data_IF_637149649195
#
_entry.id   IF_637149649195
#
_cell.length_a   1.000
_cell.length_b   1.000
_cell.length_c   1.000
_cell.angle_alpha   90.00
_cell.angle_beta   90.00
_cell.angle_gamma   90.00
#
_symmetry.space_group_name_H-M   'P 1'
#
loop_
_entity.id
_entity.type
_entity.pdbx_description
1 polymer ?
#
# COMPACT_ATOMS: atom_id res chain seq x y z
N UNK A 1 18.58 49.84 -66.94
CA UNK A 1 17.47 50.41 -67.27
C UNK A 1 17.27 50.36 -68.35
N UNK A 2 16.08 49.83 -69.03
CA UNK A 2 15.06 49.85 -68.65
C UNK A 2 13.51 49.47 -68.15
N UNK A 3 12.73 49.63 -67.20
CA UNK A 3 11.13 49.03 -67.51
C UNK A 3 10.39 49.55 -68.21
N UNK A 4 9.48 49.21 -68.86
CA UNK A 4 7.96 48.52 -68.09
C UNK A 4 7.15 47.52 -68.81
N UNK A 5 6.39 47.28 -68.13
CA UNK A 5 4.75 47.37 -68.45
C UNK A 5 3.88 46.47 -67.74
N UNK A 6 3.05 46.83 -67.03
CA UNK A 6 1.87 45.71 -67.11
C UNK A 6 0.96 45.60 -68.01
N UNK A 7 0.47 44.30 -68.19
CA UNK A 7 -0.68 43.74 -68.92
C UNK A 7 -1.47 42.72 -67.74
N UNK A 8 -2.97 43.53 -67.96
CA UNK A 8 -4.39 43.26 -67.16
C UNK A 8 -5.08 41.69 -67.45
N UNK A 9 -5.27 41.36 -66.46
CA UNK A 9 -7.12 40.78 -66.29
C UNK A 9 -6.91 39.07 -67.59
N UNK A 10 -7.41 38.33 -66.04
CA UNK A 10 -8.82 37.69 -66.62
C UNK A 10 -9.37 37.30 -65.31
N UNK A 11 -10.52 37.49 -64.92
CA UNK A 11 -11.55 37.02 -63.52
C UNK A 11 -12.22 35.98 -64.33
N UNK A 12 -12.45 34.71 -63.70
CA UNK A 12 -13.50 33.85 -63.78
C UNK A 12 -13.45 33.25 -62.81
N UNK A 13 -15.06 33.51 -62.39
CA UNK A 13 -15.72 32.97 -61.05
C UNK A 13 -15.88 31.85 -61.31
N UNK A 14 -14.86 30.75 -60.48
CA UNK A 14 -16.01 29.05 -60.36
C UNK A 14 -15.90 28.99 -58.91
N UNK A 15 -17.33 28.39 -59.29
CA UNK A 15 -18.30 28.27 -57.73
C UNK A 15 -17.40 26.99 -56.75
N UNK A 16 -17.66 27.64 -55.78
CA UNK A 16 -16.86 26.74 -54.44
C UNK A 16 -17.95 25.57 -54.14
N UNK A 17 -17.88 24.72 -54.33
CA UNK A 17 -19.01 23.39 -53.84
C UNK A 17 -17.96 22.55 -52.55
N UNK A 18 -18.77 22.87 -51.52
CA UNK A 18 -18.02 22.77 -50.18
C UNK A 18 -17.74 21.22 -50.10
N UNK A 19 -16.96 20.79 -50.34
CA UNK A 19 -16.87 19.13 -49.56
C UNK A 19 -16.33 19.42 -48.67
N UNK A 20 -17.10 19.04 -47.18
CA UNK A 20 -16.93 18.92 -46.29
C UNK A 20 -15.48 18.04 -46.19
N UNK A 21 -14.61 18.45 -45.42
CA UNK A 21 -13.50 17.75 -44.71
C UNK A 21 -13.79 17.11 -43.67
N UNK A 22 -14.26 15.65 -43.02
CA UNK A 22 -14.56 15.33 -42.14
C UNK A 22 -13.22 14.92 -41.55
N UNK A 23 -12.76 16.10 -40.62
CA UNK A 23 -11.84 15.90 -39.87
C UNK A 23 -11.99 14.87 -38.67
N UNK A 24 -10.94 13.72 -39.20
CA UNK A 24 -10.86 13.10 -38.25
C UNK A 24 -10.00 13.50 -36.93
N UNK A 25 -11.00 13.60 -36.20
CA UNK A 25 -10.28 13.69 -34.64
C UNK A 25 -9.19 12.51 -34.12
N UNK A 26 -8.27 12.63 -34.22
CA UNK A 26 -7.35 12.19 -33.37
C UNK A 26 -7.88 11.77 -31.68
N UNK A 27 -8.41 10.74 -31.28
CA UNK A 27 -8.68 10.30 -30.74
C UNK A 27 -7.43 10.68 -29.62
N UNK A 28 -8.07 11.56 -28.24
CA UNK A 28 -6.66 11.07 -27.58
C UNK A 28 -6.22 9.82 -26.86
N UNK A 29 -5.26 10.05 -26.84
CA UNK A 29 -4.26 8.53 -26.34
C UNK A 29 -5.03 8.31 -25.05
N UNK A 30 -5.17 7.24 -24.91
CA UNK A 30 -5.87 6.59 -23.54
C UNK A 30 -4.89 6.84 -22.39
N UNK A 31 -4.09 7.98 -21.61
CA UNK A 31 -2.92 7.90 -20.90
C UNK A 31 -2.90 6.83 -19.84
N UNK A 32 -2.35 5.81 -20.31
CA UNK A 32 -1.41 5.17 -19.05
C UNK A 32 -1.44 5.87 -17.95
N UNK A 33 -1.71 5.05 -16.69
CA UNK A 33 -1.56 5.31 -15.26
C UNK A 33 -0.28 6.00 -14.99
N UNK A 34 0.11 6.90 -14.40
CA UNK A 34 1.36 7.65 -14.14
C UNK A 34 1.77 6.88 -13.25
N UNK A 35 3.55 6.32 -13.17
CA UNK A 35 3.59 5.87 -12.36
C UNK A 35 3.96 6.54 -11.09
N UNK A 36 3.97 5.08 -10.07
CA UNK A 36 3.85 6.34 -8.58
C UNK A 36 5.25 5.54 -8.21
N UNK A 37 5.99 6.71 -7.87
CA UNK A 37 7.21 6.39 -6.80
C UNK A 37 7.32 6.94 -5.46
N UNK A 38 7.47 6.74 -4.65
CA UNK A 38 7.38 7.26 -3.38
C UNK A 38 8.27 6.82 -2.01
N UNK A 39 9.01 7.76 -1.28
CA UNK A 39 9.69 7.02 0.36
C UNK A 39 8.71 7.35 1.57
N UNK A 40 8.48 6.55 2.47
CA UNK A 40 7.67 6.53 3.27
C UNK A 40 8.89 6.49 4.46
N UNK A 41 8.69 7.49 5.71
CA UNK A 41 9.57 7.72 6.23
C UNK A 41 8.49 7.16 8.15
N UNK A 42 9.06 6.12 8.36
CA UNK A 42 8.38 5.42 9.50
C UNK A 42 9.32 5.68 10.55
N UNK A 43 9.26 5.60 12.02
CA UNK A 43 10.53 5.71 13.08
C UNK A 43 10.10 4.49 14.18
N UNK A 44 8.97 4.77 14.61
CA UNK A 44 8.54 3.58 15.43
C UNK A 44 7.44 3.18 15.12
N UNK A 45 7.72 1.14 15.04
CA UNK A 45 6.35 0.27 14.88
C UNK A 45 6.82 -0.65 16.45
N UNK A 46 5.74 0.31 17.49
CA UNK A 46 5.59 -0.34 18.60
C UNK A 46 4.07 0.03 19.08
N UNK A 47 3.48 -0.91 20.32
CA UNK A 47 2.33 -1.25 20.67
C UNK A 47 2.62 0.02 21.72
N UNK A 48 3.39 0.24 22.12
CA UNK A 48 4.15 0.99 23.29
C UNK A 48 4.31 2.58 23.02
N UNK A 49 3.95 3.93 23.19
CA UNK A 49 4.22 5.03 22.80
C UNK A 49 5.62 5.64 23.95
N UNK A 50 6.77 6.06 23.26
CA UNK A 50 7.47 6.25 23.86
C UNK A 50 6.98 7.90 24.41
N UNK A 51 7.91 8.57 25.63
CA UNK A 51 7.87 9.54 26.00
C UNK A 51 8.27 10.81 25.16
N UNK A 52 7.72 11.60 24.59
CA UNK A 52 8.27 12.94 23.98
C UNK A 52 7.31 13.47 23.21
N UNK A 53 7.44 15.00 23.00
CA UNK A 53 6.82 15.71 22.40
C UNK A 53 6.24 14.87 20.91
N UNK A 54 6.85 14.47 20.05
CA UNK A 54 6.51 13.58 18.90
C UNK A 54 6.25 12.08 18.85
N UNK A 55 6.41 11.40 20.11
CA UNK A 55 6.48 9.97 19.87
C UNK A 55 5.30 9.35 19.60
N UNK A 56 4.05 10.19 20.10
CA UNK A 56 2.72 9.36 19.34
C UNK A 56 2.55 9.56 18.25
N UNK A 57 2.85 10.61 17.61
CA UNK A 57 2.76 10.69 16.07
C UNK A 57 3.60 9.89 15.24
N UNK A 58 4.25 9.71 16.27
CA UNK A 58 5.81 8.73 15.36
C UNK A 58 5.71 7.38 15.54
N UNK A 59 4.46 6.88 16.09
CA UNK A 59 4.57 5.43 16.91
C UNK A 59 3.33 4.80 16.08
N UNK A 60 3.62 4.23 15.23
CA UNK A 60 2.89 3.27 14.44
C UNK A 60 2.70 1.92 15.20
N UNK A 61 1.10 1.37 15.08
CA UNK A 61 1.09 0.48 15.80
C UNK A 61 2.23 -0.88 14.63
N UNK A 62 2.07 -1.94 15.14
CA UNK A 62 2.40 -2.89 14.55
C UNK A 62 2.14 -3.84 13.85
N UNK A 63 0.62 -3.73 14.00
CA UNK A 63 -0.98 -3.78 13.38
C UNK A 63 -0.95 -3.10 12.17
N UNK A 64 -0.97 -1.66 12.32
CA UNK A 64 -1.21 -0.77 11.07
C UNK A 64 -0.08 -0.63 10.46
N UNK A 65 1.16 -0.96 10.73
CA UNK A 65 2.30 -1.04 9.50
C UNK A 65 1.85 -2.42 8.72
N UNK A 66 1.56 -3.72 9.30
CA UNK A 66 1.14 -4.44 8.75
C UNK A 66 0.34 -4.86 7.76
N UNK A 67 -0.58 -3.70 8.34
CA UNK A 67 -2.06 -3.32 7.38
C UNK A 67 -1.58 -2.42 6.06
N UNK A 68 -0.79 -1.27 6.39
CA UNK A 68 -0.60 -1.07 5.27
C UNK A 68 0.55 -1.51 4.24
N UNK A 69 1.60 -2.16 4.85
CA UNK A 69 1.94 -3.42 3.81
C UNK A 69 1.17 -3.93 2.82
N UNK A 70 0.29 -4.79 3.62
CA UNK A 70 -0.68 -5.47 3.20
C UNK A 70 -1.54 -4.71 1.90
N UNK A 71 -1.77 -3.42 2.12
CA UNK A 71 -2.48 -2.32 1.30
C UNK A 71 -1.51 -1.85 0.41
N UNK A 72 -0.24 -1.84 0.23
CA UNK A 72 0.45 -1.63 -0.50
C UNK A 72 0.04 -2.44 -1.79
N UNK A 73 0.74 -4.21 -1.33
CA UNK A 73 0.95 -5.32 -2.08
C UNK A 73 -0.45 -5.10 -2.34
N UNK A 74 -1.77 -5.21 -2.40
CA UNK A 74 -3.19 -5.60 -2.76
C UNK A 74 -3.41 -4.42 -3.61
N UNK A 75 -2.61 -3.49 -3.97
CA UNK A 75 -2.78 -2.54 -4.76
C UNK A 75 -1.55 -2.59 -5.39
N UNK A 76 -0.94 -3.26 -5.76
CA UNK A 76 0.05 -3.87 -7.29
C UNK A 76 1.40 -2.56 -6.82
N UNK A 77 1.72 -2.48 -5.43
CA UNK A 77 2.96 -1.69 -5.14
C UNK A 77 4.13 -2.79 -4.48
N UNK A 78 5.13 -2.82 -5.58
CA UNK A 78 6.50 -3.05 -4.73
C UNK A 78 7.05 -2.54 -3.61
N UNK A 79 7.50 -3.12 -2.97
CA UNK A 79 8.12 -2.65 -1.42
C UNK A 79 9.88 -2.84 -1.85
N UNK A 80 10.64 -1.34 -1.66
CA UNK A 80 11.92 -1.45 -2.51
C UNK A 80 12.58 -0.76 -1.12
N UNK A 81 14.14 -1.55 -1.53
CA UNK A 81 15.10 -0.07 -0.82
C UNK A 81 15.25 1.25 -1.65
N UNK A 82 16.23 2.29 -0.77
CA UNK A 82 16.13 3.48 -1.42
C UNK A 82 17.07 3.37 -2.56
N UNK A 83 17.86 2.83 -2.30
CA UNK A 83 18.78 2.73 -3.55
C UNK A 83 17.92 2.30 -4.73
N UNK A 84 17.45 1.34 -4.58
CA UNK A 84 16.78 0.60 -5.84
C UNK A 84 15.89 1.46 -6.51
N UNK A 85 14.89 2.07 -5.60
CA UNK A 85 13.69 2.91 -6.46
C UNK A 85 14.72 4.32 -6.81
N UNK A 86 15.71 4.99 -6.44
CA UNK A 86 16.78 5.90 -6.90
C UNK A 86 16.79 5.33 -8.48
N UNK A 87 17.97 4.27 -8.36
CA UNK A 87 18.29 3.48 -9.50
C UNK A 87 17.04 3.29 -10.33
N UNK A 88 15.47 2.66 -10.26
CA UNK A 88 15.01 2.76 -11.03
C UNK A 88 14.37 4.04 -11.58
N UNK A 89 14.00 4.82 -11.14
CA UNK A 89 13.65 6.36 -11.12
C UNK A 89 14.89 7.02 -12.37
N UNK A 90 15.92 6.91 -11.77
CA UNK A 90 17.18 7.22 -12.87
C UNK A 90 16.98 6.24 -14.01
N UNK A 91 17.04 5.73 -14.27
CA UNK A 91 16.67 4.58 -15.03
C UNK A 91 15.72 4.57 -16.05
N UNK A 92 14.39 5.31 -15.64
CA UNK A 92 13.24 5.77 -15.73
C UNK A 92 12.55 4.16 -16.37
N UNK A 93 12.85 3.34 -15.34
CA UNK A 93 12.17 1.54 -15.16
C UNK A 93 11.30 1.54 -14.29
N UNK A 94 10.62 2.82 -13.40
CA UNK A 94 9.09 2.23 -12.91
C UNK A 94 8.14 2.48 -13.42
N UNK A 95 7.62 1.14 -13.73
CA UNK A 95 6.31 0.82 -14.43
C UNK A 95 5.08 0.75 -14.15
N UNK A 96 5.28 0.56 -12.66
CA UNK A 96 3.45 0.40 -11.84
C UNK A 96 4.17 1.63 -10.25
N UNK A 97 3.37 0.54 -9.32
CA UNK A 97 3.90 1.51 -8.22
C UNK A 97 5.08 0.88 -7.17
N UNK A 98 5.85 1.68 -6.92
CA UNK A 98 7.50 1.17 -6.04
C UNK A 98 7.43 2.42 -5.17
N UNK A 99 7.52 1.81 -3.83
CA UNK A 99 7.10 2.56 -2.61
C UNK A 99 8.84 2.10 -1.92
N UNK A 100 9.30 2.82 -1.34
CA UNK A 100 10.44 2.85 -0.46
C UNK A 100 10.20 2.96 1.15
N UNK A 101 10.21 2.06 1.92
CA UNK A 101 10.09 2.26 3.11
C UNK A 101 11.36 2.28 4.21
N UNK A 102 11.48 3.06 4.97
CA UNK A 102 12.72 4.06 5.22
C UNK A 102 11.57 3.95 6.99
N UNK A 103 12.79 3.34 7.65
CA UNK A 103 12.91 3.75 9.74
C UNK A 103 14.54 4.61 9.95
N UNK A 104 13.76 5.76 10.34
CA UNK A 104 14.84 6.94 11.04
C UNK A 104 15.20 6.28 12.58
N UNK A 105 16.25 6.64 12.80
CA UNK A 105 16.96 6.78 14.29
C UNK A 105 17.76 5.41 14.57
N UNK A 106 16.82 4.96 14.16
CA UNK A 106 17.80 3.00 14.50
C UNK A 106 17.04 2.67 16.01
N UNK A 107 15.68 2.52 16.31
CA UNK A 107 15.06 2.54 17.43
C UNK A 107 14.73 0.83 17.30
N UNK A 108 15.26 -0.05 18.38
CA UNK A 108 14.89 -1.24 18.57
C UNK A 108 13.61 -2.51 18.16
N UNK A 109 12.62 -1.20 18.52
CA UNK A 109 11.40 -1.69 17.94
C UNK A 109 11.44 -2.00 16.46
N UNK A 110 12.45 -1.96 15.96
CA UNK A 110 12.40 -1.84 14.34
C UNK A 110 12.58 -3.42 14.07
N UNK A 111 12.78 -4.37 14.72
CA UNK A 111 12.78 -5.81 15.01
C UNK A 111 11.42 -6.77 14.69
N UNK A 112 10.61 -5.53 15.29
CA UNK A 112 9.07 -5.62 15.32
C UNK A 112 8.47 -5.83 13.66
N UNK A 113 9.30 -4.09 13.35
CA UNK A 113 8.83 -4.16 11.36
C UNK A 113 9.05 -5.21 10.66
N UNK A 114 10.27 -5.74 10.84
CA UNK A 114 11.39 -6.36 9.94
C UNK A 114 10.34 -7.94 10.24
N UNK A 115 10.31 -8.28 11.48
CA UNK A 115 9.33 -9.60 11.43
C UNK A 115 8.03 -9.35 10.12
N UNK A 116 7.26 -8.30 9.86
CA UNK A 116 6.51 -8.16 9.42
C UNK A 116 7.02 -8.52 7.48
N UNK A 117 8.10 -7.66 7.82
CA UNK A 117 8.46 -7.67 6.16
C UNK A 117 9.12 -8.78 5.83
N UNK A 118 9.49 -9.28 6.74
CA UNK A 118 10.40 -10.67 6.40
C UNK A 118 9.18 -12.28 5.99
N UNK A 119 8.17 -12.35 6.52
CA UNK A 119 7.42 -12.88 6.32
C UNK A 119 7.04 -13.28 4.86
N UNK A 120 6.65 -12.00 4.06
CA UNK A 120 6.29 -10.94 3.17
C UNK A 120 7.36 -10.98 2.12
N UNK A 121 8.38 -11.43 2.20
CA UNK A 121 9.88 -10.88 1.17
C UNK A 121 9.79 -9.33 0.63
N UNK A 122 9.66 -8.21 1.69
CA UNK A 122 9.28 -7.31 1.39
C UNK A 122 10.70 -6.39 1.79
N UNK A 123 10.96 -5.29 1.12
CA UNK A 123 12.07 -4.72 1.84
C UNK A 123 11.90 -3.36 2.49
N UNK A 124 12.94 -3.00 2.99
CA UNK A 124 13.26 -1.55 3.64
C UNK A 124 14.73 -1.25 3.78
N UNK A 125 14.19 0.50 4.20
CA UNK A 125 15.80 0.76 4.70
C UNK A 125 15.62 0.92 6.18
N UNK A 126 17.17 1.12 6.75
CA UNK A 126 16.94 1.88 8.37
C UNK A 126 18.05 2.47 8.36
N UNK A 127 17.87 3.97 8.54
CA UNK A 127 18.78 4.95 8.81
C UNK A 127 18.99 4.74 10.57
N UNK A 128 20.33 4.32 10.14
CA UNK A 128 20.76 4.29 12.05
C UNK A 128 22.09 5.14 12.41
N UNK A 129 21.28 5.86 13.74
CA UNK A 129 22.08 7.09 14.28
C UNK A 129 23.46 5.72 15.20
N UNK A 130 24.81 5.93 14.39
CA UNK A 130 25.88 5.12 14.65
C UNK A 130 26.13 5.32 16.54
N UNK A 131 26.35 6.03 16.81
CA UNK A 131 26.65 6.17 18.36
C UNK A 131 25.43 6.19 19.55
N UNK A 132 24.15 6.10 18.88
CA UNK A 132 23.05 5.59 19.63
C UNK A 132 22.60 3.64 19.79
N UNK A 133 23.53 3.72 18.80
CA UNK A 133 23.37 1.82 18.75
C UNK A 133 24.19 1.22 20.07
N UNK A 134 23.35 0.30 20.73
CA UNK A 134 23.80 -0.16 21.80
C UNK A 134 23.12 0.21 23.00
N UNK A 135 22.84 1.64 23.24
CA UNK A 135 21.97 2.47 23.75
C UNK A 135 20.32 2.01 24.07
N UNK A 136 20.04 2.39 25.59
CA UNK A 136 18.48 1.92 26.07
C UNK A 136 17.78 2.22 24.52
N UNK A 137 16.72 1.38 24.15
CA UNK A 137 15.47 1.88 23.48
C UNK A 137 16.23 1.80 21.72
N UNK A 138 17.72 1.41 21.31
CA UNK A 138 18.09 1.52 19.93
C UNK A 138 18.76 -0.02 19.87
N UNK A 139 19.24 -0.88 18.01
CA UNK A 139 19.22 -1.42 18.07
C UNK A 139 21.00 -1.79 18.20
N UNK A 140 21.32 -3.18 18.91
CA UNK A 140 22.47 -3.58 19.31
C UNK A 140 22.99 -3.62 17.83
N UNK A 141 24.21 -4.01 18.13
CA UNK A 141 25.43 -3.79 16.62
C UNK A 141 24.82 -5.64 16.20
N UNK A 142 24.66 -6.23 16.92
CA UNK A 142 24.33 -7.90 16.42
C UNK A 142 23.15 -7.51 16.12
N UNK A 143 21.94 -6.95 16.43
CA UNK A 143 20.78 -6.36 15.22
C UNK A 143 20.67 -6.34 14.09
N UNK A 144 21.74 -5.11 14.17
CA UNK A 144 21.92 -4.11 12.91
C UNK A 144 22.63 -4.97 11.97
N UNK A 145 23.60 -6.07 12.23
CA UNK A 145 23.85 -7.38 11.78
C UNK A 145 23.12 -8.34 11.34
N UNK A 146 22.09 -8.43 11.85
CA UNK A 146 20.89 -9.78 11.65
C UNK A 146 20.04 -9.07 10.36
N UNK A 147 19.68 -7.80 10.52
CA UNK A 147 18.68 -7.02 9.92
C UNK A 147 19.65 -6.87 8.41
N UNK A 148 20.66 -6.26 8.24
CA UNK A 148 21.33 -6.20 7.02
C UNK A 148 21.73 -7.58 6.36
N UNK A 149 22.02 -9.24 6.61
CA UNK A 149 21.94 -9.82 6.69
C UNK A 149 20.67 -10.76 6.23
N UNK A 150 19.61 -10.45 6.46
CA UNK A 150 17.92 -10.63 6.23
C UNK A 150 17.84 -9.79 5.10
N UNK A 151 18.24 -8.99 4.50
CA UNK A 151 17.85 -8.16 3.31
C UNK A 151 17.37 -6.92 3.28
N UNK A 152 17.49 -6.05 4.48
CA UNK A 152 17.65 -4.59 5.23
C UNK A 152 18.44 -4.07 4.77
N UNK A 153 18.03 -2.64 3.95
CA UNK A 153 19.37 -1.89 3.34
C UNK A 153 20.07 -0.96 4.92
N UNK A 154 20.63 -1.09 5.32
CA UNK A 154 21.31 -0.16 6.15
C UNK A 154 21.85 1.18 5.26
N UNK A 155 21.49 2.53 6.22
CA UNK A 155 21.73 3.90 5.73
C UNK A 155 22.24 4.94 7.22
N UNK A 156 22.83 5.36 7.18
CA UNK A 156 23.81 6.55 7.72
C UNK A 156 22.72 7.26 8.13
N UNK A 157 22.52 7.61 9.60
CA UNK A 157 21.77 8.93 9.98
C UNK A 157 22.83 10.08 11.17
N UNK A 158 23.58 10.25 11.34
CA UNK A 158 25.23 10.62 11.65
C UNK A 158 25.51 9.80 12.58
N UNK A 159 26.16 10.33 13.27
CA UNK A 159 27.00 9.47 14.83
C UNK A 159 26.01 9.98 15.38
N UNK A 160 25.61 11.18 16.48
CA UNK A 160 24.81 11.38 17.58
C UNK A 160 23.79 12.39 17.01
N UNK A 161 22.67 11.70 15.78
CA UNK A 161 21.51 12.59 15.32
C UNK A 161 21.59 14.12 15.66
N UNK A 162 22.62 15.06 14.98
CA UNK A 162 23.27 16.15 15.38
C UNK A 162 22.80 17.27 13.72
N UNK A 163 21.95 18.36 14.15
CA UNK A 163 21.74 19.44 12.92
C UNK A 163 23.02 19.56 12.60
N UNK A 164 23.37 19.26 11.37
CA UNK A 164 24.90 19.35 10.52
C UNK A 164 25.00 20.22 9.93
N UNK A 165 24.07 21.19 9.97
CA UNK A 165 24.03 22.61 8.98
C UNK A 165 24.45 24.22 10.74
N UNK A 166 24.77 23.73 11.63
CA UNK A 166 24.90 24.24 12.68
C UNK A 166 25.99 23.60 13.47
N UNK A 167 27.08 23.09 12.36
CA UNK A 167 28.62 22.46 13.06
C UNK A 167 29.35 23.10 11.73
N UNK A 168 30.31 22.95 12.20
CA UNK A 168 31.70 23.30 10.73
C UNK A 168 32.06 21.98 10.16
N UNK A 169 32.15 22.07 9.36
CA UNK A 169 32.60 21.13 7.84
C UNK A 169 33.53 19.91 8.53
N UNK A 170 34.99 20.51 9.21
CA UNK A 170 35.31 18.74 9.59
C UNK A 170 34.68 18.48 10.66
N UNK A 171 33.53 18.76 12.18
CA UNK A 171 33.21 18.21 12.60
C UNK A 171 31.43 17.40 11.77
N UNK A 172 31.23 18.01 10.79
CA UNK A 172 30.14 17.11 9.85
C UNK A 172 30.62 16.38 8.99
N UNK A 173 32.01 16.65 8.35
CA UNK A 173 32.49 15.83 8.00
C UNK A 173 32.96 13.92 9.19
N UNK A 174 33.29 14.27 10.59
CA UNK A 174 33.32 13.13 11.45
C UNK A 174 32.05 12.96 11.56
N UNK A 175 30.52 13.33 11.79
CA UNK A 175 29.45 12.79 11.96
C UNK A 175 29.07 11.40 10.78
N UNK A 176 29.60 12.49 9.18
CA UNK A 176 29.06 12.02 8.43
C UNK A 176 29.79 10.94 7.66
N UNK A 177 31.01 10.65 7.63
CA UNK A 177 32.07 9.35 7.26
C UNK A 177 32.42 8.74 8.62
N UNK A 178 31.93 9.13 10.15
CA UNK A 178 32.67 8.37 11.35
C UNK A 178 31.29 7.27 10.82
N UNK A 179 29.82 7.70 11.10
CA UNK A 179 28.86 6.82 10.75
C UNK A 179 28.93 5.79 10.01
N UNK A 180 28.98 6.39 8.66
CA UNK A 180 29.37 5.20 7.76
C UNK A 180 30.29 4.36 7.95
N UNK A 181 31.48 4.84 8.28
CA UNK A 181 32.43 3.27 8.71
C UNK A 181 32.13 2.67 9.45
N UNK A 182 31.59 2.94 10.81
CA UNK A 182 31.09 2.20 12.20
C UNK A 182 29.78 1.36 11.36
N UNK A 183 28.69 1.93 10.44
CA UNK A 183 27.50 0.91 9.85
C UNK A 183 28.47 0.15 9.19
N UNK A 184 29.04 0.06 8.32
CA UNK A 184 29.70 -0.32 6.77
C UNK A 184 30.83 -1.57 7.65
N UNK A 185 31.36 -1.90 9.42
CA UNK A 185 31.54 -2.72 9.83
C UNK A 185 30.74 -3.57 10.48
N UNK A 186 29.62 -3.14 10.85
CA UNK A 186 28.34 -4.13 11.18
C UNK A 186 27.44 -4.78 9.81
N UNK A 187 27.12 -4.46 8.83
CA UNK A 187 26.25 -4.35 7.93
C UNK A 187 27.02 -5.10 6.73
N UNK A 188 26.14 -6.45 6.12
CA UNK A 188 26.49 -7.08 5.08
C UNK A 188 27.05 -6.32 3.73
N UNK A 189 26.04 -4.91 3.62
CA UNK A 189 26.24 -4.65 2.26
C UNK A 189 26.93 -2.69 2.65
N UNK A 190 27.00 -2.21 1.32
CA UNK A 190 27.53 -1.10 1.63
C UNK A 190 26.64 -0.27 2.14
N UNK A 191 27.18 0.56 3.36
CA UNK A 191 26.40 2.31 3.32
C UNK A 191 26.43 3.36 2.34
N UNK A 192 25.35 3.33 1.87
CA UNK A 192 25.86 4.16 0.73
C UNK A 192 24.44 5.01 0.58
N UNK A 193 23.57 5.12 1.17
CA UNK A 193 22.60 5.98 1.43
C UNK A 193 22.46 6.71 3.18
N UNK A 194 21.67 8.28 2.81
CA UNK A 194 21.80 8.82 4.12
C UNK A 194 20.32 9.52 4.03
N UNK A 195 20.23 10.10 5.71
CA UNK A 195 19.41 10.74 6.23
C UNK A 195 19.40 11.79 6.95
N UNK A 196 19.22 13.06 6.51
CA UNK A 196 19.59 14.48 7.20
C UNK A 196 18.59 13.97 8.80
N UNK A 197 19.32 14.23 10.09
CA UNK A 197 18.84 14.46 11.42
C UNK A 197 17.46 15.57 11.42
N UNK A 198 16.43 15.52 11.81
CA UNK A 198 15.23 16.28 11.49
C UNK A 198 14.84 17.06 10.30
N UNK A 199 15.67 16.18 9.21
CA UNK A 199 15.62 16.82 7.58
C UNK A 199 16.10 18.19 7.18
N UNK A 200 17.45 18.71 8.81
CA UNK A 200 17.85 19.38 8.15
C UNK A 200 18.81 19.33 7.21
N UNK A 201 18.94 20.51 6.46
CA UNK A 201 20.32 20.15 5.23
C UNK A 201 20.47 21.80 4.24
N UNK A 202 21.49 22.08 4.24
CA UNK A 202 21.83 23.04 2.84
C UNK A 202 22.48 22.44 1.86
N UNK A 203 23.22 22.98 1.22
CA UNK A 203 23.98 22.86 0.19
C UNK A 203 25.17 22.64 0.18
N UNK A 204 25.73 23.26 1.44
CA UNK A 204 26.85 22.92 1.94
C UNK A 204 26.70 21.22 2.54
N UNK A 205 25.97 20.96 3.44
CA UNK A 205 25.90 19.58 4.08
C UNK A 205 25.41 18.40 2.47
N UNK A 206 24.68 18.67 1.73
CA UNK A 206 24.63 18.23 0.59
C UNK A 206 26.14 17.79 0.15
N UNK A 207 27.06 18.66 -0.36
CA UNK A 207 28.14 18.58 -0.61
C UNK A 207 29.16 17.74 0.07
N UNK A 208 28.85 17.80 1.33
CA UNK A 208 30.05 16.97 2.55
C UNK A 208 29.05 15.82 1.96
N UNK A 209 27.82 15.50 2.08
CA UNK A 209 27.15 13.90 2.38
C UNK A 209 27.53 13.19 1.06
N UNK A 210 27.73 14.03 0.01
CA UNK A 210 28.07 13.57 -1.91
C UNK A 210 29.52 13.05 -1.44
N UNK A 211 30.59 14.30 -0.93
CA UNK A 211 31.91 13.75 -0.92
C UNK A 211 32.73 13.14 -0.27
N UNK A 212 31.67 12.44 1.01
CA UNK A 212 31.66 11.40 1.86
C UNK A 212 31.65 9.98 1.20
N UNK A 213 31.34 10.08 -0.60
CA UNK A 213 31.15 8.87 -1.05
C UNK A 213 29.14 7.93 -1.04
N UNK A 214 28.63 8.57 -0.18
CA UNK A 214 26.89 8.43 -0.33
C UNK A 214 26.64 8.51 -1.65
N UNK A 215 25.66 7.63 -2.26
CA UNK A 215 24.99 8.09 -3.53
C UNK A 215 23.75 9.07 -3.73
N UNK A 216 23.05 8.96 -2.68
CA UNK A 216 21.50 9.76 -1.86
C UNK A 216 21.54 9.91 -0.38
N UNK A 217 20.72 10.57 -0.52
CA UNK A 217 20.21 11.02 0.60
C UNK A 217 18.83 11.45 0.45
N UNK A 218 18.30 11.58 1.76
CA UNK A 218 16.58 11.79 1.70
C UNK A 218 16.37 12.61 3.18
N UNK A 219 15.08 13.50 3.16
CA UNK A 219 15.24 14.47 3.69
C UNK A 219 13.61 14.56 4.46
N UNK A 220 12.91 15.29 5.50
CA UNK A 220 11.53 15.17 5.44
C UNK A 220 10.84 15.88 4.63
N UNK A 221 11.11 16.72 3.69
CA UNK A 221 9.70 17.35 2.82
C UNK A 221 9.06 16.44 2.21
N UNK A 222 8.02 16.70 2.27
CA UNK A 222 6.90 16.06 1.58
C UNK A 222 6.46 15.84 0.12
N UNK A 223 6.89 14.56 -0.90
CA UNK A 223 6.68 14.78 -2.40
C UNK A 223 6.86 13.06 -2.95
N UNK A 224 6.65 13.08 -4.02
CA UNK A 224 6.89 11.93 -4.92
C UNK A 224 8.45 12.11 -5.59
N UNK A 225 9.01 10.97 -5.80
CA UNK A 225 10.01 10.43 -6.37
C UNK A 225 9.63 10.71 -7.95
N UNK A 226 10.41 11.59 -8.82
CA UNK A 226 10.22 11.77 -10.27
C UNK A 226 11.52 11.27 -10.84
N UNK A 227 11.45 11.18 -11.98
CA UNK A 227 12.83 10.68 -12.74
C UNK A 227 14.09 11.92 -12.83
N UNK A 228 12.95 13.27 -13.21
CA UNK A 228 13.59 14.18 -13.25
C UNK A 228 14.19 14.69 -11.66
N UNK A 229 13.85 14.63 -10.70
CA UNK A 229 14.14 14.48 -9.49
C UNK A 229 15.44 13.60 -8.62
N UNK A 230 15.02 12.49 -9.31
CA UNK A 230 16.12 11.50 -9.14
C UNK A 230 17.87 11.39 -9.92
N UNK A 231 17.47 12.46 -11.02
CA UNK A 231 18.57 12.70 -11.80
C UNK A 231 19.38 14.21 -11.38
N UNK A 232 18.55 15.09 -10.92
CA UNK A 232 19.16 16.16 -10.67
C UNK A 232 19.22 16.89 -9.15
N UNK A 233 18.46 16.05 -8.17
CA UNK A 233 18.70 16.39 -6.96
C UNK A 233 18.68 14.48 -5.90
N UNK A 234 19.89 14.08 -5.88
CA UNK A 234 19.87 12.65 -5.62
C UNK A 234 20.16 12.89 -3.87
N UNK A 235 20.46 13.99 -3.46
CA UNK A 235 20.97 14.32 -1.90
C UNK A 235 19.59 15.23 -1.32
N UNK A 236 18.60 15.32 -2.01
CA UNK A 236 17.93 15.90 -0.52
C UNK A 236 16.40 14.95 -1.31
N UNK A 237 16.14 14.16 -1.20
CA UNK A 237 15.09 13.29 -1.79
C UNK A 237 13.94 13.14 -0.60
N UNK A 238 13.05 13.59 -1.10
CA UNK A 238 11.64 13.62 -1.04
C UNK A 238 11.03 12.61 0.08
N UNK A 239 10.41 12.71 1.19
CA UNK A 239 9.79 11.39 2.17
C UNK A 239 8.38 11.52 2.32
N UNK A 240 7.39 10.73 2.42
CA UNK A 240 6.36 11.45 3.32
C UNK A 240 6.39 10.67 4.78
N UNK A 241 5.91 11.31 5.65
CA UNK A 241 6.18 10.97 6.97
C UNK A 241 4.76 10.06 7.20
N UNK A 242 5.37 9.52 7.88
CA UNK A 242 4.48 8.27 8.75
C UNK A 242 3.89 8.51 9.37
N UNK A 243 2.29 8.93 10.01
CA UNK A 243 2.07 9.33 11.34
C UNK A 243 1.32 8.08 11.69
N UNK A 244 1.31 7.87 12.92
CA UNK A 244 0.03 7.17 13.97
C UNK A 244 -1.20 7.40 13.48
N UNK A 245 -2.50 6.65 13.00
CA UNK A 245 -3.91 6.92 12.63
C UNK A 245 -4.45 7.21 11.36
N UNK A 246 -3.18 8.04 10.71
CA UNK A 246 -3.36 9.05 9.33
C UNK A 246 -2.19 8.79 8.54
N UNK A 247 -1.53 7.72 9.17
CA UNK A 247 -0.63 6.86 7.68
C UNK A 247 -0.89 6.14 6.80
N UNK A 248 -2.13 5.42 7.25
CA UNK A 248 -3.04 4.82 6.17
C UNK A 248 -4.04 5.31 5.34
N UNK A 249 -3.87 6.90 5.29
CA UNK A 249 -5.17 7.42 4.62
C UNK A 249 -3.92 8.52 3.68
N UNK A 250 -2.91 8.59 4.28
CA UNK A 250 -1.61 9.00 3.41
C UNK A 250 -0.90 8.41 1.87
N UNK A 251 -1.47 7.40 2.69
CA UNK A 251 -0.47 6.20 1.88
C UNK A 251 -1.79 5.60 0.55
N UNK A 252 -3.13 6.06 0.87
CA UNK A 252 -3.91 5.65 0.21
C UNK A 252 -4.01 6.49 -0.98
N UNK A 253 -3.91 7.80 -0.03
CA UNK A 253 -3.50 9.18 -0.79
C UNK A 253 -2.54 9.07 -1.99
N UNK A 254 -1.14 8.81 -1.97
CA UNK A 254 0.31 9.02 -2.48
C UNK A 254 -0.20 8.22 -3.85
N UNK A 255 -0.87 6.71 -3.21
CA UNK A 255 -0.97 5.65 -4.22
C UNK A 255 -1.98 6.17 -4.98
N UNK A 256 -3.48 6.09 -4.73
CA UNK A 256 -4.75 6.51 -5.01
C UNK A 256 -5.02 7.93 -5.95
N UNK A 257 -4.16 9.05 -5.64
CA UNK A 257 -3.83 9.80 -6.86
C UNK A 257 -3.29 9.51 -8.08
N UNK A 258 -2.72 8.17 -8.39
CA UNK A 258 -1.92 8.09 -9.78
C UNK A 258 -2.38 6.47 -10.13
N UNK A 259 -2.64 5.39 -8.57
CA UNK A 259 -2.48 3.90 -8.99
C UNK A 259 -3.93 4.03 -10.04
N UNK A 260 -4.00 3.82 -11.22
CA UNK A 260 -5.18 2.85 -11.82
C UNK A 260 -4.50 2.06 -12.56
N UNK A 261 -3.76 1.20 -11.79
CA UNK A 261 -3.55 -0.23 -12.32
C UNK A 261 -4.05 -1.07 -11.72
N UNK A 262 -5.32 -0.99 -11.53
CA UNK A 262 -7.00 -2.05 -11.53
C UNK A 262 -6.11 -3.72 -11.68
N UNK A 263 -6.63 -4.73 -10.62
CA UNK A 263 -5.70 -5.48 -10.67
C UNK A 263 -7.04 -6.17 -11.68
N UNK A 264 -6.20 -6.82 -12.38
CA UNK A 264 -6.83 -7.19 -13.91
C UNK A 264 -8.24 -8.06 -14.01
N UNK A 265 -9.05 -8.15 -14.88
CA UNK A 265 -10.54 -8.80 -14.20
C UNK A 265 -9.97 -10.29 -14.89
N UNK A 266 -8.95 -10.56 -14.80
CA UNK A 266 -8.02 -11.84 -15.44
C UNK A 266 -7.59 -12.18 -13.43
N UNK A 267 -7.02 -11.49 -12.80
CA UNK A 267 -6.31 -11.43 -12.12
C UNK A 267 -7.39 -11.84 -10.87
N UNK A 268 -8.34 -10.89 -10.86
CA UNK A 268 -9.71 -11.11 -10.04
C UNK A 268 -10.29 -12.43 -10.37
N UNK A 269 -10.47 -12.84 -11.46
CA UNK A 269 -11.12 -13.86 -11.70
C UNK A 269 -10.23 -15.17 -11.40
N UNK A 270 -8.53 -15.01 -11.03
CA UNK A 270 -7.72 -15.71 -10.66
C UNK A 270 -8.12 -16.01 -8.99
N UNK A 271 -8.24 -15.39 -8.20
CA UNK A 271 -8.33 -15.26 -7.09
C UNK A 271 -9.19 -15.79 -6.55
N UNK A 272 -10.84 -15.64 -7.21
CA UNK A 272 -12.02 -15.96 -6.93
C UNK A 272 -12.15 -17.73 -7.19
N UNK A 273 -11.45 -17.43 -8.44
CA UNK A 273 -11.28 -19.40 -9.11
C UNK A 273 -10.99 -19.88 -7.69
N UNK A 274 -9.99 -20.17 -6.80
CA UNK A 274 -9.65 -20.27 -5.78
C UNK A 274 -10.40 -20.84 -4.33
N UNK A 275 -11.45 -19.84 -4.53
CA UNK A 275 -12.99 -19.69 -3.49
C UNK A 275 -13.98 -20.20 -3.97
N UNK A 276 -14.17 -21.11 -4.78
CA UNK A 276 -15.71 -20.93 -5.75
C UNK A 276 -15.73 -22.61 -4.91
N UNK A 277 -17.22 -22.47 -4.65
CA UNK A 277 -17.59 -23.88 -4.52
C UNK A 277 -19.23 -24.11 -4.66
N UNK A 278 -19.79 -25.41 -4.95
CA UNK A 278 -21.16 -25.54 -5.32
C UNK A 278 -20.96 -25.86 -7.11
N UNK A 279 -22.06 -25.99 -7.67
CA UNK A 279 -22.85 -26.60 -8.99
C UNK A 279 -22.18 -25.59 -10.14
N UNK A 280 -22.25 -24.16 -9.84
CA UNK A 280 -21.89 -23.47 -10.88
C UNK A 280 -20.74 -22.86 -10.71
N UNK A 281 -19.18 -23.06 -11.03
CA UNK A 281 -18.13 -22.76 -10.56
C UNK A 281 -17.94 -21.14 -11.45
N UNK A 282 -18.69 -21.10 -12.92
CA UNK A 282 -18.18 -20.09 -13.61
C UNK A 282 -19.02 -18.92 -12.98
N UNK A 283 -20.28 -18.90 -12.91
CA UNK A 283 -20.57 -18.00 -11.96
C UNK A 283 -19.99 -17.27 -10.67
N UNK A 284 -19.73 -18.15 -9.19
CA UNK A 284 -18.93 -17.93 -8.32
C UNK A 284 -17.63 -17.49 -8.99
N UNK A 285 -16.93 -17.74 -9.87
CA UNK A 285 -15.54 -16.86 -10.40
C UNK A 285 -15.79 -15.30 -11.08
N UNK A 286 -17.22 -14.79 -11.56
CA UNK A 286 -17.69 -13.82 -11.70
C UNK A 286 -18.14 -12.87 -10.47
N UNK A 287 -19.01 -13.40 -10.07
CA UNK A 287 -19.39 -13.11 -8.37
C UNK A 287 -18.12 -12.36 -7.59
N UNK A 288 -17.26 -13.58 -7.54
CA UNK A 288 -16.05 -13.76 -6.75
C UNK A 288 -15.14 -12.41 -7.22
N UNK A 289 -14.96 -12.59 -8.50
CA UNK A 289 -14.48 -11.05 -9.05
C UNK A 289 -14.89 -9.54 -8.83
N UNK A 290 -16.50 -10.00 -9.29
CA UNK A 290 -16.86 -9.02 -8.98
C UNK A 290 -16.95 -8.21 -7.80
N UNK A 291 -17.19 -8.97 -5.93
CA UNK A 291 -16.90 -8.66 -4.90
C UNK A 291 -15.39 -8.21 -4.51
N UNK A 292 -14.43 -8.49 -4.85
CA UNK A 292 -13.67 -8.41 -5.10
C UNK A 292 -12.33 -7.25 -5.82
N UNK A 293 -13.19 -7.15 -6.71
CA UNK A 293 -12.87 -5.78 -7.61
C UNK A 293 -13.26 -4.56 -6.81
N UNK A 294 -13.93 -4.52 -5.55
CA UNK A 294 -14.24 -3.20 -4.57
C UNK A 294 -13.02 -3.49 -3.28
N UNK A 295 -12.92 -2.07 -2.88
CA UNK A 295 -12.01 -1.98 -1.99
C UNK A 295 -12.21 -2.54 -0.79
N UNK A 296 -12.47 -4.04 -0.49
CA UNK A 296 -13.23 -4.50 0.27
C UNK A 296 -12.57 -6.10 0.11
N UNK A 297 -11.54 -6.58 0.15
CA UNK A 297 -10.69 -7.75 -0.83
C UNK A 297 -10.42 -8.96 0.08
N UNK A 298 -10.40 -8.86 1.24
CA UNK A 298 -10.11 -10.10 2.97
C UNK A 298 -11.04 -10.36 3.13
N UNK A 299 -12.33 -9.93 3.61
CA UNK A 299 -12.90 -10.90 4.27
C UNK A 299 -13.42 -12.12 3.47
N UNK A 300 -13.75 -12.20 1.99
CA UNK A 300 -14.24 -12.89 1.06
C UNK A 300 -13.32 -14.37 1.25
N UNK A 301 -13.51 -15.54 2.43
CA UNK A 301 -13.09 -16.81 2.46
C UNK A 301 -13.71 -17.25 0.94
N UNK A 302 -14.87 -17.98 0.52
CA UNK A 302 -15.38 -18.52 -0.30
C UNK A 302 -16.82 -17.68 -0.66
N UNK A 303 -16.40 -18.35 -1.92
CA UNK A 303 -18.36 -17.82 -2.72
C UNK A 303 -19.07 -18.99 -3.10
N UNK A 304 -19.75 -19.44 -2.30
CA UNK A 304 -20.53 -20.44 -2.85
C UNK A 304 -21.93 -20.22 -3.92
N UNK A 305 -21.97 -21.37 -4.91
CA UNK A 305 -22.96 -20.77 -5.54
C UNK A 305 -23.90 -22.20 -6.11
N UNK A 306 -25.09 -22.38 -5.75
CA UNK A 306 -26.40 -23.51 -6.31
C UNK A 306 -27.40 -22.98 -6.55
N UNK A 307 -26.99 -23.25 -8.06
CA UNK A 307 -27.94 -22.78 -9.29
C UNK A 307 -28.96 -24.37 -9.58
N UNK A 308 -30.49 -24.17 -9.79
CA UNK A 308 -31.40 -24.98 -10.29
C UNK A 308 -31.50 -24.31 -11.52
N UNK A 309 -32.91 -25.28 -12.20
CA UNK A 309 -33.32 -24.75 -13.34
C UNK A 309 -33.36 -23.49 -13.29
N UNK A 310 -34.27 -22.97 -12.04
CA UNK A 310 -35.25 -22.00 -12.14
C UNK A 310 -34.73 -20.70 -10.83
N UNK A 311 -33.89 -20.89 -10.22
CA UNK A 311 -33.16 -20.10 -9.72
C UNK A 311 -31.68 -20.25 -8.83
N UNK A 312 -31.18 -19.19 -8.85
CA UNK A 312 -29.37 -19.37 -8.17
C UNK A 312 -29.66 -18.66 -7.06
N UNK A 313 -28.75 -19.44 -5.64
CA UNK A 313 -28.45 -19.39 -4.22
C UNK A 313 -26.77 -18.62 -4.39
N UNK A 314 -26.63 -17.69 -3.89
CA UNK A 314 -24.78 -17.37 -3.21
C UNK A 314 -24.75 -17.24 -2.34
N UNK A 315 -24.13 -17.53 -1.49
CA UNK A 315 -23.20 -17.34 -0.37
C UNK A 315 -21.98 -17.26 -0.35
N UNK A 316 -21.30 -16.15 0.56
CA UNK A 316 -20.61 -15.28 0.81
C UNK A 316 -20.17 -15.67 2.07
N UNK A 317 -18.60 -16.27 2.15
CA UNK A 317 -18.58 -16.93 3.49
C UNK A 317 -17.42 -15.76 3.68
N UNK A 318 -17.22 -15.16 4.79
CA UNK A 318 -16.60 -13.81 5.57
C UNK A 318 -15.56 -14.42 6.51
N UNK A 319 -14.23 -14.17 6.67
CA UNK A 319 -13.13 -14.30 7.61
C UNK A 319 -14.15 -13.15 9.16
N UNK A 320 -14.24 -13.56 9.85
CA UNK A 320 -14.60 -13.24 11.43
C UNK A 320 -13.52 -12.49 12.01
N UNK A 321 -12.49 -12.76 11.58
CA UNK A 321 -10.72 -12.17 12.50
C UNK A 321 -10.17 -11.29 11.67
N UNK A 322 -10.02 -11.77 10.40
CA UNK A 322 -8.90 -10.95 9.24
C UNK A 322 -9.93 -9.81 8.41
N UNK A 323 -9.81 -8.54 9.41
CA UNK A 323 -10.73 -7.22 9.31
C UNK A 323 -9.59 -6.11 9.70
N UNK A 324 -9.83 -5.50 8.42
CA UNK A 324 -8.40 -4.42 7.93
C UNK A 324 -8.43 -2.98 8.89
N UNK A 325 -9.63 -3.08 9.72
CA UNK A 325 -9.54 -1.82 10.51
C UNK A 325 -10.41 -2.27 11.53
N UNK A 326 -10.21 -1.51 12.82
CA UNK A 326 -11.51 -1.58 14.11
C UNK A 326 -12.62 -1.27 13.36
N UNK A 327 -13.71 -2.28 12.81
CA UNK A 327 -15.10 -2.17 11.95
C UNK A 327 -16.28 -2.19 13.40
N UNK A 328 -16.62 -1.29 13.06
CA UNK A 328 -18.02 -1.44 14.19
C UNK A 328 -19.29 -2.31 13.34
N UNK A 329 -19.71 -2.61 13.94
CA UNK A 329 -21.31 -3.37 13.51
C UNK A 329 -21.75 -2.40 12.11
N UNK A 330 -21.91 -1.33 12.27
CA UNK A 330 -22.60 -0.54 11.16
C UNK A 330 -22.11 -0.36 9.77
N UNK A 331 -20.84 0.06 9.98
CA UNK A 331 -19.42 -0.21 9.15
C UNK A 331 -19.55 -1.41 8.25
N UNK A 332 -19.59 -2.84 9.36
CA UNK A 332 -19.35 -3.89 8.99
C UNK A 332 -20.74 -4.41 8.07
N UNK A 333 -22.05 -3.89 8.49
CA UNK A 333 -22.84 -3.96 7.82
C UNK A 333 -23.32 -3.48 6.50
N UNK A 334 -22.92 -2.34 6.36
CA UNK A 334 -22.57 -1.30 5.22
C UNK A 334 -21.69 -2.38 4.23
N UNK A 335 -20.85 -2.75 4.37
CA UNK A 335 -19.98 -3.22 3.84
C UNK A 335 -20.28 -4.42 3.18
N UNK A 336 -20.75 -5.69 3.99
CA UNK A 336 -21.97 -6.73 3.72
C UNK A 336 -23.08 -6.76 2.91
N UNK A 337 -23.59 -5.07 2.94
CA UNK A 337 -24.28 -4.64 1.95
C UNK A 337 -24.28 -4.66 0.50
N UNK A 338 -22.96 -4.28 0.26
CA UNK A 338 -21.90 -3.50 -0.56
C UNK A 338 -21.54 -4.65 -1.14
N UNK A 339 -21.37 -5.91 -0.58
CA UNK A 339 -20.57 -6.82 -1.54
C UNK A 339 -22.02 -7.81 -1.74
N UNK A 340 -23.51 -7.88 -1.30
CA UNK A 340 -24.49 -7.97 -1.85
C UNK A 340 -25.24 -7.77 -3.21
N UNK A 341 -25.01 -6.42 -3.25
CA UNK A 341 -25.42 -5.88 -4.16
C UNK A 341 -24.68 -5.92 -5.26
N UNK A 342 -23.79 -6.53 -5.37
CA UNK A 342 -22.43 -6.58 -6.28
C UNK A 342 -22.75 -8.21 -6.53
N UNK A 343 -23.26 -8.90 -5.85
CA UNK A 343 -23.02 -10.45 -6.26
C UNK A 343 -25.15 -10.34 -7.14
N UNK A 344 -25.98 -9.54 -6.73
CA UNK A 344 -26.77 -9.41 -7.72
C UNK A 344 -27.04 -9.05 -8.85
N UNK A 345 -25.94 -7.80 -8.72
CA UNK A 345 -25.38 -7.43 -10.45
C UNK A 345 -25.01 -7.71 -11.35
N UNK A 346 -23.84 -9.11 -10.68
CA UNK A 346 -23.27 -10.17 -11.79
C UNK A 346 -24.47 -11.01 -11.77
N UNK A 347 -25.34 -11.07 -11.89
CA UNK A 347 -26.39 -11.98 -12.98
C UNK A 347 -27.66 -11.47 -12.16
N UNK A 348 -28.65 -11.27 -12.92
CA UNK A 348 -30.42 -11.11 -12.73
C UNK A 348 -31.03 -12.44 -12.27
N UNK A 349 -30.69 -13.39 -12.20
CA UNK A 349 -31.59 -14.95 -12.09
C UNK A 349 -31.20 -15.49 -10.17
N UNK A 350 -30.50 -14.25 -9.67
CA UNK A 350 -29.38 -14.89 -8.41
C UNK A 350 -31.15 -14.52 -7.43
N UNK A 351 -31.26 -15.28 -7.02
CA UNK A 351 -32.56 -15.12 -6.52
C UNK A 351 -32.77 -14.42 -4.75
N UNK A 352 -31.43 -15.14 -4.49
CA UNK A 352 -30.98 -14.76 -2.71
C UNK A 352 -29.37 -14.86 -2.56
N UNK A 353 -28.70 -13.78 -1.85
CA UNK A 353 -27.87 -13.89 -1.12
C UNK A 353 -27.19 -14.07 0.09
N UNK A 354 -26.93 -14.90 0.93
CA UNK A 354 -26.50 -15.48 2.11
C UNK A 354 -25.08 -14.82 2.61
N UNK A 355 -24.83 -14.45 3.49
CA UNK A 355 -23.79 -13.62 3.97
C UNK A 355 -23.54 -14.47 4.97
N UNK A 356 -22.34 -15.33 5.44
CA UNK A 356 -22.23 -15.45 7.23
C UNK A 356 -20.27 -15.17 7.18
N UNK A 357 -20.01 -14.67 8.41
CA UNK A 357 -18.40 -15.06 9.03
C UNK A 357 -17.99 -15.40 10.20
N UNK A 358 -16.97 -16.18 9.59
CA UNK A 358 -16.81 -17.30 10.90
C UNK A 358 -15.37 -16.39 11.67
N UNK A 359 -15.21 -16.90 12.76
CA UNK A 359 -14.11 -17.60 13.96
C UNK A 359 -13.83 -18.62 13.44
N UNK A 360 -12.39 -18.69 13.66
CA UNK A 360 -11.49 -20.32 13.85
C UNK A 360 -11.85 -20.65 15.60
N UNK A 361 -12.35 -22.03 15.71
CA UNK A 361 -12.35 -22.85 16.97
C UNK A 361 -11.12 -22.90 17.43
N UNK A 362 -10.84 -22.82 18.85
CA UNK A 362 -9.88 -22.94 19.38
C UNK A 362 -9.71 -24.39 19.61
N UNK A 363 -8.61 -25.15 19.17
CA UNK A 363 -8.21 -26.21 19.42
C UNK A 363 -7.32 -26.69 20.24
N UNK A 364 -7.07 -27.01 20.91
CA UNK A 364 -6.07 -27.56 22.33
C UNK A 364 -5.12 -28.49 21.75
N UNK A 365 -3.97 -28.06 21.96
CA UNK A 365 -2.79 -28.78 21.06
C UNK A 365 -2.34 -30.14 21.10
N UNK A 366 -3.35 -30.92 22.01
CA UNK A 366 -3.59 -32.44 22.52
C UNK A 366 -4.79 -33.08 22.10
N UNK A 367 -5.45 -32.08 21.50
CA UNK A 367 -7.32 -32.57 21.16
C UNK A 367 -6.58 -34.12 20.26
N UNK A 368 -7.18 -35.39 20.55
CA UNK A 368 -6.73 -36.38 19.55
C UNK A 368 -8.35 -35.90 18.46
N UNK A 369 -7.49 -35.68 17.04
CA UNK A 369 -8.73 -35.37 16.04
C UNK A 369 -9.01 -37.14 15.34
N UNK A 370 -9.20 -37.56 15.67
CA UNK A 370 -9.87 -38.77 14.88
C UNK A 370 -11.04 -38.54 13.69
N UNK A 371 -10.72 -39.06 12.23
CA UNK A 371 -11.60 -39.32 11.25
C UNK A 371 -12.33 -38.53 10.20
N UNK A 372 -12.91 -38.63 9.33
CA UNK A 372 -13.89 -37.99 8.28
C UNK A 372 -14.77 -36.93 8.74
N UNK A 373 -14.77 -36.45 10.13
CA UNK A 373 -15.63 -36.12 10.58
C UNK A 373 -15.20 -34.60 11.54
N UNK A 374 -13.82 -34.00 11.14
CA UNK A 374 -13.02 -33.57 12.12
C UNK A 374 -13.95 -32.26 13.01
N UNK A 375 -13.66 -32.21 14.18
CA UNK A 375 -14.39 -31.23 15.39
C UNK A 375 -14.83 -29.71 14.31
N UNK A 376 -15.92 -28.89 14.21
CA UNK A 376 -16.15 -27.91 13.50
C UNK A 376 -14.45 -26.64 13.96
N UNK A 377 -13.98 -26.57 12.49
CA UNK A 377 -12.83 -25.64 12.85
C UNK A 377 -13.11 -24.65 13.14
N UNK A 378 -14.32 -23.74 13.01
CA UNK A 378 -15.10 -22.87 12.87
C UNK A 378 -16.45 -22.23 13.34
N UNK A 379 -16.71 -21.54 13.88
CA UNK A 379 -18.16 -21.07 14.65
C UNK A 379 -18.84 -19.21 13.50
N UNK A 380 -19.49 -19.64 13.40
CA UNK A 380 -20.69 -18.38 12.28
C UNK A 380 -20.87 -17.11 13.71
N UNK A 381 -20.12 -16.14 13.68
CA UNK A 381 -20.45 -15.03 14.31
C UNK A 381 -21.31 -13.80 13.70
N UNK A 382 -21.67 -14.07 12.41
CA UNK A 382 -22.53 -12.73 11.83
C UNK A 382 -23.24 -13.50 10.62
N UNK A 383 -24.09 -13.45 10.54
CA UNK A 383 -25.46 -13.78 9.30
C UNK A 383 -26.44 -12.83 8.93
N UNK A 384 -26.35 -13.18 7.38
CA UNK A 384 -27.27 -12.16 6.98
C UNK A 384 -27.87 -13.01 5.78
N UNK A 385 -29.04 -12.88 5.24
CA UNK A 385 -29.57 -13.34 4.14
C UNK A 385 -30.61 -12.59 3.38
N UNK A 386 -30.39 -12.28 2.41
CA UNK A 386 -31.13 -11.29 1.40
C UNK A 386 -31.38 -12.06 0.33
N UNK A 387 -32.82 -11.84 -0.38
CA UNK A 387 -33.57 -12.03 -1.40
C UNK A 387 -33.50 -10.89 -2.10
N UNK A 388 -33.31 -10.93 -3.48
CA UNK A 388 -33.47 -9.95 -4.34
C UNK A 388 -35.16 -8.85 -4.58
N UNK A 389 -35.84 -9.46 -4.10
CA UNK A 389 -36.83 -8.84 -3.84
C UNK A 389 -37.33 -7.41 -2.10
N UNK A 390 -36.16 -8.15 -1.50
CA UNK A 390 -35.85 -7.15 -0.55
C UNK A 390 -34.97 -6.06 -1.02
N UNK A 391 -33.60 -6.60 -1.66
CA UNK A 391 -32.51 -5.68 -2.27
C UNK A 391 -33.44 -4.39 -3.07
N UNK A 392 -34.84 -4.80 -3.87
CA UNK A 392 -34.99 -4.05 -4.84
C UNK A 392 -35.55 -2.88 -3.71
N UNK A 393 -36.52 -3.56 -2.85
CA UNK A 393 -37.78 -2.60 -1.99
C UNK A 393 -36.52 -1.58 -0.86
N UNK A 394 -35.55 -1.74 -0.57
CA UNK A 394 -34.22 -1.17 0.38
C UNK A 394 -34.32 0.02 -0.16
N UNK A 395 -34.38 0.86 0.87
CA UNK A 395 -34.08 2.75 0.51
C UNK A 395 -32.39 2.81 0.89
N UNK A 396 -31.63 1.85 1.52
CA UNK A 396 -30.01 1.81 1.56
C UNK A 396 -29.39 -0.07 1.90
N UNK A 397 -28.38 0.39 1.80
CA UNK A 397 -27.43 -1.17 2.06
C UNK A 397 -28.17 -2.15 3.26
N UNK A 398 -27.73 -0.87 4.29
CA UNK A 398 -27.95 -1.98 5.74
C UNK A 398 -29.65 -2.20 5.98
N UNK A 399 -30.35 -1.22 5.54
CA UNK A 399 -32.33 -2.01 5.29
C UNK A 399 -32.22 -2.87 4.53
N UNK A 400 -31.55 -3.13 3.55
CA UNK A 400 -31.88 -4.76 2.90
C UNK A 400 -31.32 -5.95 3.74
N UNK A 401 -30.59 -5.96 5.01
CA UNK A 401 -30.24 -6.95 5.61
C UNK A 401 -31.21 -7.22 6.24
N UNK A 402 -32.27 -6.76 6.62
CA UNK A 402 -33.28 -6.93 7.77
C UNK A 402 -33.05 -7.59 8.79
N UNK A 403 -33.13 -8.65 9.34
CA UNK A 403 -32.28 -9.46 10.61
C UNK A 403 -31.26 -10.02 10.06
N UNK A 404 -30.81 -9.74 11.19
CA UNK A 404 -29.22 -10.27 11.24
C UNK A 404 -28.85 -11.19 12.43
N UNK A 405 -28.01 -11.90 12.15
CA UNK A 405 -27.59 -12.43 13.12
C UNK A 405 -26.34 -12.23 13.95
N UNK A 406 -26.04 -12.07 15.03
CA UNK A 406 -24.74 -11.44 15.44
C UNK A 406 -24.50 -12.06 16.59
N UNK A 407 -23.02 -12.63 16.80
CA UNK A 407 -22.73 -13.02 18.32
C UNK A 407 -22.51 -12.18 19.22
N UNK A 408 -22.52 -12.17 20.27
CA UNK A 408 -22.38 -11.61 21.52
C UNK A 408 -21.36 -10.70 21.43
N UNK A 409 -19.83 -10.84 21.40
CA UNK A 409 -18.90 -10.00 21.79
C UNK A 409 -18.05 -9.69 20.05
N UNK A 410 -18.72 -10.21 19.25
CA UNK A 410 -18.48 -9.69 17.63
C UNK A 410 -18.69 -8.86 17.59
N UNK A 411 -17.56 -7.59 17.04
CA UNK A 411 -18.10 -6.33 16.78
C UNK A 411 -18.07 -5.25 17.96
N UNK A 412 -18.31 -5.68 18.87
CA UNK A 412 -18.62 -5.03 19.81
C UNK A 412 -17.76 -4.14 21.11
N UNK A 413 -16.61 -3.86 20.41
CA UNK A 413 -15.07 -2.89 21.21
C UNK A 413 -15.82 -1.57 20.81
N UNK A 414 -16.57 -0.90 21.90
CA UNK A 414 -16.68 0.57 22.28
C UNK A 414 -15.73 0.69 23.42
N UNK A 415 -14.77 -0.27 23.85
CA UNK A 415 -14.02 -0.32 24.69
C UNK A 415 -12.45 -0.12 24.75
N UNK A 416 -11.01 0.36 25.35
CA UNK A 416 -9.70 0.66 24.93
C UNK A 416 -9.56 -0.68 25.74
N UNK A 417 -8.94 -1.52 24.55
CA UNK A 417 -8.02 -2.90 26.03
C UNK A 417 -6.28 -2.20 24.94
#
# INVERSE_FOLDING_TARGET
MPAPTRWSGALAVALAMSAGATSAQTQPASSAPRPVAAILMYHHVSDYVASGPYARALTVQPSEFARQLAWLRTNGCDTVTVNTIVADARANAIRGCEIAITFDDGYDDALAAAGALESEADTATLYVSSGLVGTPGHLTRAQVRTLSFGGLQIGAHTINHVDLTTLTSPVSLHEIEGSRAALQSWSSSAVDTFAYPAGKYDTHTEALVSGAGFRNAVTTQPGDLTPALAAADAFALPRYRVERDTGSALIKRIVGAQSRRGISASELRSIARQRVEGNDAALGERIGAAVLNASYPEPLLKVRVLRSADTTFVGLMLSGVKLHEHVDRATFANDVGGMIVRAFDARPDVAEVDVWAVRPLAVQPAATVSGDYAVPTSRTVFSAAVTRAQAQAAASRTQMLGKMYWEQDFLKDDSPR
#
